data_IF_989643270041
#
_entry.id   IF_989643270041
#
_cell.length_a   1.000
_cell.length_b   1.000
_cell.length_c   1.000
_cell.angle_alpha   90.00
_cell.angle_beta   90.00
_cell.angle_gamma   90.00
#
_symmetry.space_group_name_H-M   'P 1'
#
loop_
_entity.id
_entity.type
_entity.pdbx_description
1 polymer ?
#
# COMPACT_ATOMS: atom_id res chain seq x y z
N UNK A 1 -9.76 3.11 -9.08
CA UNK A 1 -9.37 2.67 -10.84
C UNK A 1 -10.73 1.42 -10.32
N UNK A 2 -11.09 0.71 -11.08
CA UNK A 2 -12.64 0.13 -11.24
C UNK A 2 -12.35 -0.86 -12.37
N UNK A 3 -11.51 -0.93 -13.04
CA UNK A 3 -11.05 -1.95 -13.87
C UNK A 3 -11.78 -3.37 -13.59
N UNK A 4 -11.86 -4.14 -14.50
CA UNK A 4 -11.40 -5.73 -14.27
C UNK A 4 -10.43 -6.19 -14.27
N UNK A 5 -10.41 -7.51 -13.47
CA UNK A 5 -9.44 -8.52 -12.63
C UNK A 5 -8.81 -8.59 -13.81
N UNK A 6 -7.31 -8.24 -13.71
CA UNK A 6 -6.28 -8.89 -14.62
C UNK A 6 -5.28 -7.64 -15.61
N UNK A 7 -6.13 -6.14 -15.83
CA UNK A 7 -6.00 -5.40 -16.29
C UNK A 7 -4.30 -4.60 -15.99
N UNK A 8 -4.50 -5.16 -14.82
CA UNK A 8 -2.68 -4.48 -14.89
C UNK A 8 -2.92 -3.21 -13.16
N UNK A 9 -3.98 -3.62 -12.59
CA UNK A 9 -4.50 -2.31 -11.85
C UNK A 9 -3.16 -2.03 -10.91
N UNK A 10 -2.74 -3.03 -10.74
CA UNK A 10 -1.18 -2.74 -9.57
C UNK A 10 -0.26 -2.00 -10.42
N UNK A 11 0.37 -2.76 -11.49
CA UNK A 11 1.29 -1.49 -12.12
C UNK A 11 0.72 -0.57 -12.53
N UNK A 12 0.16 -0.46 -12.70
CA UNK A 12 -0.62 1.09 -12.67
C UNK A 12 -0.90 2.27 -11.84
N UNK A 13 -0.43 1.45 -10.93
CA UNK A 13 -0.55 1.99 -9.40
C UNK A 13 0.87 2.27 -8.97
N UNK A 14 1.61 1.34 -8.87
CA UNK A 14 2.97 1.99 -8.71
C UNK A 14 3.72 2.95 -10.01
N UNK A 15 3.44 2.75 -11.14
CA UNK A 15 3.55 3.53 -12.06
C UNK A 15 3.00 5.48 -11.43
N UNK A 16 1.87 5.14 -10.95
CA UNK A 16 1.48 6.10 -10.75
C UNK A 16 1.95 7.06 -9.54
N UNK A 17 2.36 6.24 -8.38
CA UNK A 17 3.53 6.38 -7.36
C UNK A 17 4.84 7.42 -7.72
N UNK A 18 5.41 6.26 -9.21
CA UNK A 18 6.79 6.73 -9.15
C UNK A 18 6.62 8.18 -10.04
N UNK A 19 5.66 8.49 -10.57
CA UNK A 19 5.06 9.49 -11.52
C UNK A 19 5.07 10.51 -10.82
N UNK A 20 4.41 10.56 -9.69
CA UNK A 20 3.79 11.60 -8.46
C UNK A 20 5.37 12.40 -7.96
N UNK A 21 6.55 11.06 -7.69
CA UNK A 21 7.31 11.48 -6.66
C UNK A 21 7.32 11.95 -5.84
N UNK A 22 6.40 12.16 -4.88
CA UNK A 22 5.34 12.47 -3.96
C UNK A 22 6.74 12.01 -2.61
N UNK A 23 6.80 13.15 -1.63
CA UNK A 23 8.00 12.92 -0.66
C UNK A 23 6.58 12.26 0.49
N UNK A 24 5.72 11.69 0.41
CA UNK A 24 4.91 11.12 1.60
C UNK A 24 4.86 9.60 0.67
N UNK A 25 4.66 8.75 1.65
CA UNK A 25 4.49 7.33 1.01
C UNK A 25 3.03 6.92 1.13
N UNK A 26 2.73 5.98 0.07
CA UNK A 26 1.53 5.37 -0.37
C UNK A 26 0.98 4.24 0.52
N UNK A 27 -0.19 4.50 0.96
CA UNK A 27 -1.35 3.86 1.86
C UNK A 27 -1.76 2.41 0.91
N UNK A 28 -1.54 1.53 0.82
CA UNK A 28 -2.22 0.27 0.63
C UNK A 28 -2.99 -0.28 1.16
N UNK A 29 -4.35 -0.54 1.22
CA UNK A 29 -5.19 -1.41 1.67
C UNK A 29 -5.33 -2.06 1.50
N UNK A 30 -5.38 -3.92 1.53
CA UNK A 30 -5.85 -4.45 0.34
C UNK A 30 -6.24 -5.91 1.27
N UNK A 31 -6.13 -7.74 1.27
CA UNK A 31 -6.61 -8.36 1.64
C UNK A 31 -5.53 -9.19 2.02
N UNK A 32 -5.58 -9.78 3.53
CA UNK A 32 -4.35 -10.27 3.78
C UNK A 32 -3.75 -11.24 2.64
N UNK A 33 -4.64 -11.97 2.00
CA UNK A 33 -3.78 -12.83 0.59
C UNK A 33 -2.96 -11.96 0.13
N UNK A 34 -3.17 -10.50 -0.47
CA UNK A 34 -2.52 -9.43 -1.31
C UNK A 34 -1.52 -9.07 -0.96
N UNK A 35 -1.51 -8.99 0.42
CA UNK A 35 -0.14 -8.43 0.66
C UNK A 35 1.29 -8.60 0.19
N UNK A 36 1.22 -10.25 0.27
CA UNK A 36 2.64 -10.52 -0.50
C UNK A 36 2.66 -10.76 -1.92
N UNK A 37 1.53 -10.03 -2.19
CA UNK A 37 1.58 -9.91 -4.39
C UNK A 37 1.88 -8.90 -4.35
N UNK A 38 1.04 -7.75 -4.03
CA UNK A 38 1.90 -6.33 -3.95
C UNK A 38 3.25 -5.87 -3.43
N UNK A 39 3.72 -6.60 -2.36
CA UNK A 39 5.39 -6.89 -2.32
C UNK A 39 5.95 -7.34 -3.27
N UNK A 40 5.67 -8.30 -3.66
CA UNK A 40 6.02 -8.93 -4.94
C UNK A 40 6.88 -7.95 -6.47
N UNK A 41 5.37 -7.56 -6.72
CA UNK A 41 4.96 -6.41 -7.95
C UNK A 41 5.88 -5.05 -7.37
N UNK A 42 5.54 -4.54 -6.16
CA UNK A 42 6.51 -3.56 -6.46
C UNK A 42 7.93 -3.78 -6.37
N UNK A 43 8.30 -5.04 -5.61
CA UNK A 43 10.16 -4.71 -6.03
C UNK A 43 10.37 -5.39 -6.99
N UNK A 44 9.20 -5.98 -8.61
CA UNK A 44 9.40 -6.30 -9.45
C UNK A 44 9.92 -4.99 -10.59
N UNK A 45 8.57 -4.04 -10.04
CA UNK A 45 8.10 -2.84 -10.84
C UNK A 45 9.05 -1.61 -10.56
N UNK A 46 9.24 -1.22 -9.41
CA UNK A 46 9.42 -0.76 -8.61
C UNK A 46 10.82 -0.65 -7.61
N UNK A 47 12.42 -1.51 -8.51
CA UNK A 47 12.98 -1.67 -7.63
C UNK A 47 13.75 -0.92 -6.65
N UNK A 48 14.56 -1.06 -5.40
CA UNK A 48 15.01 -0.13 -4.68
C UNK A 48 13.66 0.59 -4.11
N UNK A 49 12.41 0.75 -4.16
CA UNK A 49 11.17 1.75 -3.59
C UNK A 49 11.47 1.28 -2.45
N UNK A 50 11.42 1.65 -1.02
CA UNK A 50 10.60 0.89 0.18
C UNK A 50 9.31 0.30 0.18
N UNK A 51 9.52 -0.74 0.97
CA UNK A 51 8.27 -1.63 1.10
C UNK A 51 8.29 -2.10 2.83
N UNK A 52 6.89 -1.48 2.97
CA UNK A 52 6.84 -1.61 4.39
C UNK A 52 5.43 -2.34 4.72
N UNK A 53 5.49 -3.41 5.53
CA UNK A 53 4.18 -4.34 5.77
C UNK A 53 3.75 -3.51 7.39
N UNK A 54 2.70 -3.27 7.84
CA UNK A 54 1.82 -2.74 8.85
C UNK A 54 0.66 -4.00 8.96
N UNK A 55 1.49 -5.06 9.39
CA UNK A 55 0.01 -5.72 9.65
C UNK A 55 1.05 -6.82 10.10
N UNK A 56 -0.04 -7.65 11.26
CA UNK A 56 0.79 -8.46 12.40
C UNK A 56 0.65 -7.95 13.90
N UNK A 57 1.42 -8.55 15.19
CA UNK A 57 1.87 -8.22 16.41
C UNK A 57 2.64 -7.08 16.04
N UNK A 58 3.51 -7.22 15.70
CA UNK A 58 4.40 -6.45 15.55
C UNK A 58 4.73 -5.22 14.82
N UNK A 59 3.50 -4.84 14.29
CA UNK A 59 3.47 -3.99 13.15
C UNK A 59 3.86 -2.26 13.62
N UNK A 60 5.04 -1.73 13.01
CA UNK A 60 5.85 -1.09 12.66
C UNK A 60 5.85 -0.14 11.22
N UNK A 61 5.62 1.29 11.00
CA UNK A 61 5.28 2.07 10.03
C UNK A 61 6.91 2.32 9.59
N UNK A 62 7.80 2.12 10.37
CA UNK A 62 9.27 2.81 10.27
C UNK A 62 9.19 3.69 9.68
N UNK A 63 10.19 4.09 8.82
CA UNK A 63 10.74 5.43 8.26
C UNK A 63 9.30 5.74 7.37
N UNK A 64 9.05 7.00 7.58
CA UNK A 64 7.77 7.52 7.13
C UNK A 64 7.86 8.06 5.74
N UNK A 65 9.39 7.97 5.30
CA UNK A 65 9.76 8.85 4.13
C UNK A 65 9.41 7.84 2.58
N UNK A 66 8.50 8.06 1.70
CA UNK A 66 8.54 7.62 -0.16
C UNK A 66 7.78 6.37 0.20
N UNK A 67 8.05 5.37 -0.85
CA UNK A 67 7.47 4.68 -1.15
C UNK A 67 6.35 4.07 -0.76
N UNK A 68 6.28 2.81 -0.32
CA UNK A 68 4.71 1.59 0.02
C UNK A 68 4.82 1.57 1.49
N UNK A 69 3.56 1.27 1.88
CA UNK A 69 2.89 1.06 3.39
C UNK A 69 1.86 -0.13 3.01
N UNK A 70 1.86 -1.23 3.18
CA UNK A 70 1.26 -2.41 2.78
C UNK A 70 0.60 -2.79 4.13
N UNK A 71 -1.23 -2.46 4.37
CA UNK A 71 -1.94 -3.33 5.14
C UNK A 71 -3.43 -4.15 5.14
N UNK A 72 -3.61 -3.95 6.34
CA UNK A 72 -5.11 -5.08 5.66
C UNK A 72 -6.51 -3.91 6.22
N UNK A 73 -7.51 -4.70 5.83
CA UNK A 73 -8.76 -3.30 6.32
C UNK A 73 -8.98 -3.62 7.55
N UNK A 74 -8.14 -5.08 8.23
CA UNK A 74 -9.07 -5.29 9.95
C UNK A 74 -7.70 -4.28 10.13
N UNK A 75 -6.28 -4.57 10.15
CA UNK A 75 -5.87 -3.79 10.88
C UNK A 75 -5.90 -2.15 10.89
N UNK A 76 -5.86 -2.12 9.61
CA UNK A 76 -6.01 -0.29 9.35
C UNK A 76 -7.68 0.06 10.37
N UNK A 77 -8.44 -0.74 9.90
CA UNK A 77 -9.23 -0.73 10.77
C UNK A 77 -8.51 -0.40 12.38
N UNK A 78 -8.83 -1.38 12.74
CA UNK A 78 -8.12 -1.67 14.42
C UNK A 78 -6.27 -0.53 14.93
N UNK A 79 -6.53 0.33 13.79
CA UNK A 79 -4.98 1.14 14.43
C UNK A 79 -5.20 2.54 13.25
N UNK A 80 -6.34 2.87 13.02
CA UNK A 80 -6.39 3.92 12.06
C UNK A 80 -6.14 5.16 12.78
N UNK A 81 -6.09 5.54 14.20
CA UNK A 81 -5.43 6.47 14.66
C UNK A 81 -4.25 6.40 14.50
N UNK A 82 -3.41 5.61 14.40
CA UNK A 82 -2.15 5.41 14.41
C UNK A 82 -1.55 5.86 12.63
N UNK A 83 -2.53 5.37 12.31
CA UNK A 83 -2.46 5.77 10.74
C UNK A 83 -2.57 7.11 10.33
N UNK A 84 -3.47 7.56 10.79
CA UNK A 84 -3.97 9.32 10.94
C UNK A 84 -2.66 10.52 11.16
N UNK A 85 -1.89 9.98 11.89
CA UNK A 85 -0.67 10.56 12.66
C UNK A 85 0.53 10.95 11.83
N UNK A 86 0.13 9.96 10.01
CA UNK A 86 1.16 10.04 8.90
C UNK A 86 0.44 10.93 8.25
N UNK A 87 1.42 11.54 7.37
CA UNK A 87 0.90 12.18 6.02
C UNK A 87 0.68 11.05 4.68
N UNK A 88 -0.24 10.51 3.81
CA UNK A 88 -0.25 10.31 2.62
C UNK A 88 -0.09 10.46 1.67
N UNK A 89 0.66 10.42 0.69
CA UNK A 89 0.63 11.11 -0.62
C UNK A 89 -0.51 10.24 -1.55
N UNK A 90 -0.82 8.91 -1.17
CA UNK A 90 -1.91 8.52 -2.14
C UNK A 90 -2.29 7.50 -1.01
N UNK A 91 -3.80 7.23 -0.99
CA UNK A 91 -4.31 5.84 -0.39
C UNK A 91 -4.91 5.48 -1.40
N UNK A 92 -4.71 3.72 -1.08
CA UNK A 92 -5.11 3.11 -2.70
C UNK A 92 -6.06 1.69 -1.52
N UNK A 93 -7.14 1.44 -2.17
CA UNK A 93 -8.31 0.14 -1.18
C UNK A 93 -8.19 -0.49 -2.65
N UNK A 94 -7.55 -1.68 -2.20
CA UNK A 94 -7.78 -2.88 -3.23
C UNK A 94 -9.01 -4.10 -2.77
N UNK A 95 -9.46 -4.42 -3.80
CA UNK A 95 -10.90 -5.29 -3.77
C UNK A 95 -11.73 -4.65 -2.46
N UNK A 96 -12.00 -3.32 -2.53
CA UNK A 96 -12.74 -2.90 -1.47
C UNK A 96 -14.52 -3.55 -2.00
N UNK A 97 -14.80 -3.85 -2.42
CA UNK A 97 -16.34 -4.38 -2.28
C UNK A 97 -16.51 -5.32 -1.79
N UNK A 98 -15.11 -6.02 -0.81
CA UNK A 98 -15.60 -7.12 0.15
C UNK A 98 -15.51 -6.57 1.61
N UNK A 99 -15.30 -5.37 1.55
CA UNK A 99 -14.91 -5.03 2.91
C UNK A 99 -16.23 -4.08 4.41
#
# INVERSE_FOLDING_TARGET
LADDMGLGKTITLIALHLHRAHPSPTLVVCPASLLGNWHREINRFAPGVPVRRFHGTDRTLGDPDGGFVLTTYGTMRSSAARLAEQSWGLVVADEAQHV
#
